data_IF_780914967044
#
_entry.id   IF_780914967044
#
_cell.length_a   1.000
_cell.length_b   1.000
_cell.length_c   1.000
_cell.angle_alpha   90.00
_cell.angle_beta   90.00
_cell.angle_gamma   90.00
#
_symmetry.space_group_name_H-M   'P 1'
#
loop_
_entity.id
_entity.type
_entity.pdbx_description
1 polymer ?
#
# COMPACT_ATOMS: atom_id res chain seq x y z
N UNK A 1 -5.59 -25.90 37.80
CA UNK A 1 -6.46 -24.85 37.88
C UNK A 1 -5.85 -23.88 36.98
N UNK A 2 -4.53 -23.45 37.66
CA UNK A 2 -3.77 -21.89 37.27
C UNK A 2 -3.46 -21.99 35.88
N UNK A 3 -2.55 -23.32 35.51
CA UNK A 3 -1.86 -23.18 33.83
C UNK A 3 -2.98 -22.64 32.69
N UNK A 4 -4.18 -23.35 32.98
CA UNK A 4 -5.36 -23.57 31.95
C UNK A 4 -5.98 -21.82 31.68
N UNK A 5 -5.90 -21.55 33.01
CA UNK A 5 -6.08 -20.02 33.16
C UNK A 5 -5.16 -19.13 32.78
N UNK A 6 -3.94 -19.01 33.07
CA UNK A 6 -2.48 -18.65 32.40
C UNK A 6 -2.52 -18.75 31.10
N UNK A 7 -2.57 -19.78 30.19
CA UNK A 7 -2.69 -20.05 29.13
C UNK A 7 -3.70 -19.08 28.05
N UNK A 8 -5.01 -19.12 28.99
CA UNK A 8 -6.29 -18.65 28.59
C UNK A 8 -6.02 -17.02 28.74
N UNK A 9 -5.15 -16.54 29.67
CA UNK A 9 -4.67 -14.98 29.83
C UNK A 9 -3.57 -14.84 28.60
N UNK A 10 -2.82 -15.65 28.52
CA UNK A 10 -1.81 -15.13 27.32
C UNK A 10 -2.43 -15.55 25.82
N UNK A 11 -3.30 -16.28 25.74
CA UNK A 11 -4.45 -16.01 24.74
C UNK A 11 -4.73 -15.06 24.02
N UNK A 12 -5.63 -14.59 25.07
CA UNK A 12 -6.47 -13.30 25.49
C UNK A 12 -5.39 -12.15 25.19
N UNK A 13 -3.74 -12.30 25.64
CA UNK A 13 -2.90 -11.20 25.68
C UNK A 13 -2.70 -11.25 23.83
N UNK A 14 -2.39 -12.37 23.66
CA UNK A 14 -2.28 -12.31 21.69
C UNK A 14 -3.16 -12.43 21.24
N UNK A 15 -4.68 -12.24 21.45
CA UNK A 15 -5.64 -11.90 20.97
C UNK A 15 -5.68 -10.56 21.12
N UNK A 16 -5.23 -9.81 22.02
CA UNK A 16 -5.31 -7.57 22.30
C UNK A 16 -3.95 -7.21 22.05
N UNK A 17 -2.95 -8.22 21.62
CA UNK A 17 -1.70 -7.53 20.89
C UNK A 17 -2.05 -7.47 19.60
N UNK A 18 -2.22 -6.54 18.61
CA UNK A 18 -2.61 -6.19 17.26
C UNK A 18 -1.09 -6.68 16.79
N UNK A 19 -1.24 -8.45 16.67
CA UNK A 19 -0.39 -8.97 15.49
C UNK A 19 -0.19 -7.48 14.17
N UNK A 20 1.09 -7.16 14.75
CA UNK A 20 1.20 -6.26 13.70
C UNK A 20 0.84 -5.68 12.28
N UNK A 21 -0.67 -5.25 12.20
CA UNK A 21 -1.46 -5.52 11.42
C UNK A 21 -0.28 -4.67 9.91
N UNK A 22 -0.11 -5.26 9.22
CA UNK A 22 0.72 -4.57 8.13
C UNK A 22 -0.69 -3.90 7.61
N UNK A 23 -0.11 -2.61 7.84
CA UNK A 23 -1.00 -1.38 7.62
C UNK A 23 -0.92 -0.89 6.21
N UNK A 24 -1.08 -1.40 5.04
CA UNK A 24 -0.66 -1.30 3.52
C UNK A 24 -1.26 0.39 3.58
N UNK A 25 -2.29 0.34 4.36
CA UNK A 25 -2.60 1.82 4.18
C UNK A 25 -2.27 2.98 5.14
N UNK A 26 -1.61 3.98 4.99
CA UNK A 26 -0.83 5.27 5.83
C UNK A 26 -2.22 6.04 6.30
N UNK A 27 -3.58 6.09 5.13
CA UNK A 27 -4.14 7.52 5.50
C UNK A 27 -5.77 6.65 5.04
N UNK A 28 -6.75 6.79 5.42
CA UNK A 28 -8.07 6.67 4.99
C UNK A 28 -8.73 8.30 5.25
N UNK A 29 -9.41 9.15 4.07
CA UNK A 29 -10.16 10.45 4.41
C UNK A 29 -11.08 10.09 3.29
N UNK A 30 -12.21 10.74 4.26
CA UNK A 30 -13.32 11.08 3.57
C UNK A 30 -13.80 12.43 3.23
N UNK A 31 -13.99 12.68 1.69
CA UNK A 31 -14.27 13.98 1.19
C UNK A 31 -15.64 13.73 0.89
N UNK A 32 -16.19 14.83 0.61
CA UNK A 32 -17.78 14.70 -0.07
C UNK A 32 -18.05 13.24 -0.61
N UNK A 33 -18.46 12.81 0.35
CA UNK A 33 -18.67 11.13 0.22
C UNK A 33 -18.03 10.27 -0.07
N UNK A 34 -16.93 10.77 -0.64
CA UNK A 34 -15.68 9.99 -1.38
C UNK A 34 -15.16 9.48 -0.02
N UNK A 35 -14.85 8.15 0.00
CA UNK A 35 -13.51 7.31 1.05
C UNK A 35 -12.45 7.54 -0.08
N UNK A 36 -11.28 8.11 0.26
CA UNK A 36 -9.84 8.20 -0.07
C UNK A 36 -9.39 7.19 0.88
N UNK A 37 -8.47 6.32 0.02
CA UNK A 37 -7.63 5.65 0.72
C UNK A 37 -6.01 5.48 0.25
N UNK A 38 -4.73 5.95 1.12
CA UNK A 38 -3.74 6.36 1.08
C UNK A 38 -2.89 5.13 1.35
N UNK A 39 -1.92 4.26 0.25
CA UNK A 39 -0.67 3.32 0.78
C UNK A 39 0.08 3.99 1.27
N UNK A 40 0.84 3.48 2.16
CA UNK A 40 2.49 3.58 2.65
C UNK A 40 3.10 3.55 0.93
N UNK A 41 4.22 4.54 1.18
CA UNK A 41 5.76 4.40 -0.18
C UNK A 41 5.80 2.47 -0.35
N UNK A 42 5.65 2.72 -1.51
CA UNK A 42 5.76 0.93 -2.07
C UNK A 42 7.23 1.43 -3.46
N UNK A 43 8.35 0.29 -3.46
CA UNK A 43 8.79 0.17 -4.58
C UNK A 43 8.59 0.63 -6.07
N UNK A 44 7.59 -0.10 -5.92
CA UNK A 44 6.83 -0.62 -7.18
C UNK A 44 5.88 -1.77 -7.19
N UNK A 45 4.98 -2.12 -8.47
CA UNK A 45 4.21 -2.94 -8.38
C UNK A 45 4.94 -4.45 -9.17
N UNK A 46 4.63 -5.47 -7.61
CA UNK A 46 4.99 -6.56 -7.83
C UNK A 46 4.15 -7.70 -9.20
N UNK A 47 2.74 -7.75 -8.62
CA UNK A 47 1.77 -8.51 -9.54
C UNK A 47 0.40 -8.05 -9.39
N UNK A 48 -0.90 -8.20 -9.91
CA UNK A 48 -2.14 -7.75 -10.23
C UNK A 48 -2.68 -8.75 -10.98
N UNK A 49 -3.88 -8.53 -10.84
CA UNK A 49 -5.02 -9.79 -11.30
C UNK A 49 -6.10 -9.73 -10.72
N UNK A 50 -6.91 -11.18 -11.29
CA UNK A 50 -8.20 -11.58 -10.72
C UNK A 50 -7.30 -13.16 -9.73
N UNK A 51 -8.09 -12.96 -8.61
CA UNK A 51 -7.64 -13.96 -7.37
C UNK A 51 -8.17 -15.34 -8.02
N UNK A 52 -7.08 -16.47 -8.36
CA UNK A 52 -8.40 -17.65 -9.04
C UNK A 52 -8.54 -18.30 -7.92
N UNK A 53 -8.81 -18.27 -6.19
CA UNK A 53 -9.17 -18.81 -5.52
C UNK A 53 -10.62 -18.21 -5.29
N UNK A 54 -10.70 -16.76 -5.37
CA UNK A 54 -11.93 -15.59 -5.11
C UNK A 54 -11.81 -14.70 -6.49
N UNK A 55 -12.27 -15.71 -7.50
CA UNK A 55 -12.90 -15.18 -8.99
C UNK A 55 -13.36 -13.67 -9.23
N UNK A 56 -14.04 -13.34 -8.02
CA UNK A 56 -14.68 -12.04 -7.93
C UNK A 56 -13.98 -10.66 -7.19
N UNK A 57 -12.81 -11.11 -7.19
CA UNK A 57 -11.80 -9.69 -7.03
C UNK A 57 -10.80 -9.56 -7.31
N UNK A 58 -10.44 -8.41 -7.94
CA UNK A 58 -8.79 -7.38 -8.24
C UNK A 58 -7.95 -7.47 -7.20
N UNK A 59 -6.93 -7.82 -6.97
CA UNK A 59 -5.87 -7.52 -6.29
C UNK A 59 -4.54 -6.89 -6.81
N UNK A 60 -3.99 -6.24 -6.21
CA UNK A 60 -2.08 -5.79 -6.04
C UNK A 60 -1.21 -6.10 -5.42
N UNK A 61 -0.47 -6.26 -5.87
CA UNK A 61 0.91 -6.51 -4.79
C UNK A 61 1.96 -5.74 -5.03
N UNK A 62 2.38 -5.18 -4.04
CA UNK A 62 3.53 -3.98 -3.83
C UNK A 62 4.91 -4.48 -3.63
N UNK A 63 5.80 -4.22 -4.03
CA UNK A 63 7.08 -4.39 -2.75
C UNK A 63 7.43 -3.03 -2.10
N UNK A 64 7.96 -3.92 -0.70
CA UNK A 64 8.00 -2.71 -0.20
C UNK A 64 8.91 -2.13 -0.40
N UNK A 65 9.32 -0.40 0.32
CA UNK A 65 9.96 0.31 -0.22
C UNK A 65 11.98 -0.39 -0.13
N UNK A 66 12.09 -0.66 0.99
CA UNK A 66 13.24 -1.40 1.78
C UNK A 66 13.97 -2.42 1.39
N UNK A 67 12.89 -3.42 1.24
CA UNK A 67 12.89 -4.97 1.24
C UNK A 67 12.24 -5.35 0.08
N UNK A 68 12.66 -5.85 -1.05
CA UNK A 68 12.43 -5.90 -1.84
C UNK A 68 11.92 -7.78 -1.88
N UNK A 69 11.63 -8.02 -1.30
CA UNK A 69 11.40 -9.69 -0.33
C UNK A 69 9.94 -9.62 0.23
N UNK A 70 9.65 -8.45 1.45
CA UNK A 70 8.89 -8.44 1.64
C UNK A 70 7.90 -7.69 0.40
N UNK A 71 6.84 -8.15 0.94
CA UNK A 71 5.14 -7.73 -0.36
C UNK A 71 4.17 -7.67 0.64
N UNK A 72 3.57 -6.43 0.14
CA UNK A 72 1.99 -6.36 1.06
C UNK A 72 1.31 -6.77 -0.59
N UNK A 73 -0.13 -7.16 -0.08
CA UNK A 73 -1.54 -7.08 -1.54
C UNK A 73 -2.50 -6.51 -0.92
N UNK A 74 -3.63 -6.10 -1.65
CA UNK A 74 -4.40 -6.01 -1.07
C UNK A 74 -5.73 -6.46 -2.04
N UNK A 75 -6.88 -6.19 -1.99
CA UNK A 75 -8.05 -6.49 -3.06
C UNK A 75 -8.61 -4.81 -3.42
N UNK A 76 -8.24 -4.27 -4.75
CA UNK A 76 -8.79 -3.10 -5.56
C UNK A 76 -10.32 -3.36 -5.42
N UNK A 77 -11.05 -3.81 -5.89
CA UNK A 77 -12.29 -3.62 -6.59
C UNK A 77 -12.59 -5.23 -6.06
N UNK A 78 -14.31 -5.57 -6.41
CA UNK A 78 -14.92 -6.53 -6.60
C UNK A 78 -15.54 -6.74 -8.22
N UNK A 79 -15.29 -7.39 -8.71
CA UNK A 79 -15.77 -8.35 -10.19
C UNK A 79 -17.41 -7.93 -10.37
N UNK A 80 -18.02 -8.45 -8.81
CA UNK A 80 -19.46 -8.62 -9.55
C UNK A 80 -19.89 -7.09 -9.63
N UNK A 81 -21.02 -7.35 -10.04
CA UNK A 81 -22.10 -6.37 -10.82
C UNK A 81 -23.01 -5.52 -9.17
N UNK A 82 -23.09 -6.65 -8.11
CA UNK A 82 -23.48 -6.12 -7.28
C UNK A 82 -23.12 -4.74 -6.31
N UNK A 83 -21.99 -4.31 -6.78
CA UNK A 83 -21.24 -3.73 -6.10
C UNK A 83 -21.74 -2.16 -6.94
N UNK A 84 -22.56 -1.39 -6.18
CA UNK A 84 -22.96 -0.49 -6.58
C UNK A 84 -21.58 0.69 -6.52
N UNK A 85 -20.41 0.37 -6.50
CA UNK A 85 -19.21 1.08 -7.01
C UNK A 85 -18.53 1.10 -8.00
N UNK A 86 -19.02 1.59 -9.16
CA UNK A 86 -18.22 1.82 -10.32
C UNK A 86 -16.73 1.79 -10.61
N UNK A 87 -15.67 1.15 -11.29
CA UNK A 87 -13.97 1.45 -11.36
C UNK A 87 -14.18 2.31 -12.96
N UNK A 88 -14.37 3.62 -12.36
CA UNK A 88 -13.81 4.70 -13.29
C UNK A 88 -12.60 5.17 -14.14
N UNK A 89 -11.21 3.77 -13.75
CA UNK A 89 -10.26 3.53 -14.36
C UNK A 89 -9.03 4.52 -13.37
N UNK A 90 -7.89 4.08 -13.99
CA UNK A 90 -6.24 4.00 -13.53
C UNK A 90 -5.79 5.30 -13.49
N UNK A 91 -5.62 6.56 -12.89
CA UNK A 91 -4.91 7.45 -13.12
C UNK A 91 -3.19 7.55 -12.93
N UNK A 92 -2.47 8.67 -13.17
CA UNK A 92 -0.98 8.76 -12.60
C UNK A 92 -0.91 10.12 -12.45
N UNK A 93 0.04 10.42 -11.49
CA UNK A 93 0.08 11.64 -10.91
C UNK A 93 0.97 11.65 -9.48
N UNK A 94 1.33 12.68 -9.27
CA UNK A 94 2.17 13.12 -8.02
C UNK A 94 1.94 14.07 -7.19
N UNK A 95 2.90 14.10 -6.13
CA UNK A 95 2.32 15.09 -5.14
C UNK A 95 3.53 15.61 -4.93
N UNK A 96 3.81 16.99 -4.47
CA UNK A 96 4.84 18.00 -4.46
C UNK A 96 4.52 18.36 -3.36
N UNK A 97 5.84 18.08 -1.83
CA UNK A 97 5.79 18.83 -0.43
C UNK A 97 6.31 19.71 -0.38
N UNK A 98 5.82 20.89 -0.04
CA UNK A 98 6.91 21.88 0.25
C UNK A 98 7.91 21.51 1.31
N UNK A 99 8.10 20.96 2.38
CA UNK A 99 9.26 20.42 2.71
C UNK A 99 9.91 18.60 2.39
N UNK A 100 11.16 18.48 2.20
CA UNK A 100 11.26 17.17 1.99
C UNK A 100 10.82 16.05 2.56
N UNK A 101 9.86 14.56 2.45
CA UNK A 101 10.31 13.54 3.20
C UNK A 101 11.73 12.85 3.04
N UNK A 102 12.25 12.59 4.22
CA UNK A 102 13.38 11.70 4.23
C UNK A 102 13.31 10.76 4.36
N UNK A 103 13.72 9.77 3.46
CA UNK A 103 13.78 8.19 3.11
C UNK A 103 15.33 7.78 3.75
N UNK A 104 14.39 6.77 5.41
CA UNK A 104 16.26 6.47 5.78
C UNK A 104 15.93 5.07 5.84
N UNK A 105 16.99 4.59 4.33
CA UNK A 105 17.46 3.02 4.24
C UNK A 105 18.78 2.53 4.61
N UNK A 106 19.25 1.35 5.29
CA UNK A 106 20.49 0.51 4.81
C UNK A 106 20.73 0.36 3.80
N UNK A 107 21.91 1.00 3.34
CA UNK A 107 23.05 0.38 2.30
C UNK A 107 23.15 -0.67 2.26
N UNK A 108 23.16 -2.07 1.29
CA UNK A 108 23.47 -3.29 1.73
C UNK A 108 24.89 -3.37 1.29
N UNK A 109 25.71 -2.70 1.03
CA UNK A 109 27.14 -3.19 0.55
C UNK A 109 27.54 -2.56 1.70
N UNK A 110 27.80 -1.26 2.27
CA UNK A 110 28.10 -0.58 3.82
C UNK A 110 27.93 -0.51 4.63
N UNK A 111 26.44 -1.38 4.70
CA UNK A 111 25.65 -1.34 5.87
C UNK A 111 25.29 -0.05 6.75
N UNK A 112 26.16 0.90 6.11
CA UNK A 112 25.62 2.77 6.92
C UNK A 112 24.28 2.82 6.69
N UNK A 113 23.47 3.67 7.60
CA UNK A 113 22.46 4.62 7.25
C UNK A 113 22.27 5.56 6.32
N UNK A 114 21.73 5.99 5.20
CA UNK A 114 21.86 6.67 4.02
C UNK A 114 20.20 7.55 4.56
N UNK A 115 20.29 8.52 4.25
CA UNK A 115 19.06 9.52 4.67
C UNK A 115 18.64 10.03 3.15
N UNK A 116 18.02 9.99 2.01
CA UNK A 116 17.55 10.57 1.13
C UNK A 116 16.29 11.48 1.54
N UNK A 117 16.34 12.92 0.55
CA UNK A 117 15.51 13.63 0.25
C UNK A 117 14.37 13.87 -0.44
N UNK A 118 13.31 13.50 -0.11
CA UNK A 118 12.49 13.42 -1.29
C UNK A 118 10.74 14.34 -1.31
N UNK A 119 11.12 15.06 -2.38
CA UNK A 119 10.16 16.15 -2.64
C UNK A 119 8.69 15.96 -3.57
N UNK A 120 9.07 14.80 -4.07
CA UNK A 120 7.83 14.66 -5.09
C UNK A 120 7.93 13.18 -5.13
N UNK A 121 6.05 12.89 -4.83
CA UNK A 121 6.22 11.04 -4.74
C UNK A 121 5.22 11.15 -5.79
N UNK A 122 5.32 9.64 -6.68
CA UNK A 122 4.50 9.49 -7.48
C UNK A 122 3.54 8.50 -7.29
N UNK A 123 2.13 8.61 -7.92
CA UNK A 123 1.04 7.55 -7.50
C UNK A 123 0.35 6.88 -8.88
N UNK A 124 -0.49 6.31 -8.59
CA UNK A 124 -1.18 5.62 -9.32
C UNK A 124 -2.66 6.01 -8.45
N UNK A 125 -3.32 6.42 -8.88
CA UNK A 125 -5.08 5.84 -8.19
C UNK A 125 -5.67 5.40 -9.13
N UNK A 126 -6.39 4.27 -8.26
CA UNK A 126 -7.70 3.49 -9.15
C UNK A 126 -8.96 4.13 -8.08
N UNK A 127 -9.48 4.59 -9.60
CA UNK A 127 -10.98 5.55 -9.24
C UNK A 127 -12.13 4.72 -8.91
N UNK A 128 -12.82 5.20 -8.28
CA UNK A 128 -14.28 4.78 -8.13
C UNK A 128 -15.58 5.66 -8.32
N UNK A 129 -16.05 5.36 -8.30
CA UNK A 129 -17.55 6.49 -8.16
C UNK A 129 -17.95 7.10 -6.67
N UNK A 130 -17.59 6.29 -5.75
CA UNK A 130 -17.71 6.60 -4.31
C UNK A 130 -16.65 6.33 -3.54
N UNK A 131 -15.19 6.80 -4.34
CA UNK A 131 -14.06 6.82 -3.15
C UNK A 131 -12.58 6.35 -4.41
N UNK A 132 -11.50 6.56 -3.92
CA UNK A 132 -10.32 6.08 -4.77
C UNK A 132 -9.09 5.50 -4.00
N UNK A 133 -7.95 4.76 -4.46
CA UNK A 133 -7.29 3.86 -4.05
C UNK A 133 -5.83 4.56 -4.28
N UNK A 134 -4.78 5.49 -3.62
CA UNK A 134 -3.70 6.05 -3.86
C UNK A 134 -2.40 5.31 -3.77
N UNK A 135 -2.11 4.23 -4.61
CA UNK A 135 -0.75 3.48 -4.55
C UNK A 135 0.16 4.44 -4.60
N UNK A 136 1.51 5.09 -3.78
CA UNK A 136 2.36 5.31 -3.83
C UNK A 136 3.54 4.54 -4.37
N UNK A 137 4.46 5.02 -5.07
CA UNK A 137 5.62 4.09 -5.83
C UNK A 137 6.19 5.14 -6.46
N UNK A 138 7.56 4.45 -5.97
CA UNK A 138 9.08 4.99 -6.54
C UNK A 138 9.02 4.79 -7.69
N UNK A 139 9.10 3.63 -7.94
CA UNK A 139 9.63 3.19 -9.59
C UNK A 139 9.07 3.54 -10.62
N UNK A 140 7.77 4.41 -10.65
CA UNK A 140 6.77 4.94 -11.56
C UNK A 140 7.51 6.64 -12.16
N UNK A 141 8.21 6.83 -11.13
CA UNK A 141 9.03 8.17 -11.45
C UNK A 141 10.07 7.93 -12.88
N UNK A 142 10.64 6.84 -13.19
CA UNK A 142 11.13 6.28 -14.53
C UNK A 142 10.52 6.07 -15.78
N UNK A 143 9.16 5.85 -15.46
CA UNK A 143 8.30 5.83 -16.38
C UNK A 143 7.99 7.48 -16.90
N UNK A 144 8.57 8.69 -16.19
CA UNK A 144 8.15 9.96 -17.00
C UNK A 144 8.96 10.50 -17.65
N UNK A 145 10.11 9.73 -17.31
CA UNK A 145 11.51 10.31 -18.47
C UNK A 145 11.18 10.01 -19.84
N UNK A 146 11.29 10.82 -20.70
CA UNK A 146 11.21 10.59 -22.13
C UNK A 146 12.42 9.97 -22.55
N UNK A 147 13.58 10.26 -22.05
CA UNK A 147 14.93 9.52 -22.58
C UNK A 147 15.37 8.35 -22.19
N UNK A 148 14.66 7.36 -22.09
CA UNK A 148 15.42 6.01 -21.67
C UNK A 148 14.36 4.90 -22.81
N UNK A 149 13.69 5.23 -23.50
CA UNK A 149 13.36 3.91 -24.51
C UNK A 149 13.19 4.14 -25.89
#
# INVERSE_FOLDING_TARGET
MNQILEGLKYKKMEIGLPKKKNNIFMKKEKINNKTLYHTKIFRDVFTFGINQRNENKFFITLRNLFDKNEKSSFQLFGIKESINDEFLGMFYGFKRFPRPLFLKYKDVITKAIKIVPMYKIHYIEFRYKKGSVFCYIKAIHALTKKEKF
#
